data_IF_723673038432
#
_entry.id   IF_723673038432
#
_cell.length_a   1.000
_cell.length_b   1.000
_cell.length_c   1.000
_cell.angle_alpha   90.00
_cell.angle_beta   90.00
_cell.angle_gamma   90.00
#
_symmetry.space_group_name_H-M   'P 1'
#
loop_
_entity.id
_entity.type
_entity.pdbx_description
1 polymer ?
#
# COMPACT_ATOMS: atom_id res chain seq x y z
N UNK A 1 -14.11 -16.34 4.59
CA UNK A 1 -13.35 -15.67 4.10
C UNK A 1 -13.50 -14.89 3.02
N UNK A 2 -13.19 -13.91 3.17
CA UNK A 2 -13.11 -12.88 1.94
C UNK A 2 -11.88 -12.86 1.52
N UNK A 3 -12.14 -13.02 -0.85
CA UNK A 3 -11.54 -13.10 -1.43
C UNK A 3 -11.72 -12.06 -2.36
N UNK A 4 -10.75 -11.08 -2.52
CA UNK A 4 -10.79 -9.75 -4.02
C UNK A 4 -10.46 -10.43 -5.10
N UNK A 5 -10.66 -10.71 -6.31
CA UNK A 5 -10.24 -12.09 -6.63
C UNK A 5 -10.06 -10.61 -7.69
N UNK A 6 -9.31 -10.39 -9.09
CA UNK A 6 -9.23 -9.27 -9.63
C UNK A 6 -8.81 -10.07 -11.31
N UNK A 7 -9.87 -10.20 -12.24
CA UNK A 7 -10.20 -11.20 -13.13
C UNK A 7 -9.09 -11.12 -14.19
N UNK A 8 -8.17 -9.76 -14.14
CA UNK A 8 -7.11 -10.02 -15.43
C UNK A 8 -5.96 -10.58 -14.95
N UNK A 9 -5.97 -10.22 -13.38
CA UNK A 9 -4.75 -10.39 -12.38
C UNK A 9 -4.44 -11.85 -12.01
N UNK A 10 -3.00 -12.21 -12.14
CA UNK A 10 -2.18 -13.04 -11.43
C UNK A 10 -2.27 -13.18 -10.16
N UNK A 11 -2.55 -12.31 -9.36
CA UNK A 11 -3.00 -12.25 -8.25
C UNK A 11 -4.28 -12.20 -7.55
N UNK A 12 -4.36 -12.45 -6.07
CA UNK A 12 -5.81 -12.27 -5.53
C UNK A 12 -5.83 -12.21 -4.20
N UNK A 13 -5.99 -11.23 -3.03
CA UNK A 13 -5.99 -10.95 -2.34
C UNK A 13 -7.32 -11.58 -1.18
N UNK A 14 -6.43 -12.76 -0.35
CA UNK A 14 -7.48 -13.56 0.65
C UNK A 14 -7.35 -13.12 1.98
N UNK A 15 -8.40 -12.75 2.38
CA UNK A 15 -8.44 -12.03 3.94
C UNK A 15 -8.89 -13.21 4.74
N UNK A 16 -8.67 -13.81 5.85
CA UNK A 16 -9.29 -14.57 6.79
C UNK A 16 -10.28 -14.18 7.51
N UNK A 17 -11.32 -14.89 8.03
CA UNK A 17 -12.51 -14.76 8.39
C UNK A 17 -12.67 -13.60 9.54
N UNK A 18 -13.16 -12.36 9.52
CA UNK A 18 -13.56 -11.67 10.89
C UNK A 18 -14.26 -11.57 11.55
N UNK A 19 -14.72 -11.49 12.40
CA UNK A 19 -15.56 -11.42 13.38
C UNK A 19 -16.99 -10.13 13.10
N UNK A 20 -17.57 -10.26 13.50
CA UNK A 20 -18.67 -9.17 12.88
C UNK A 20 -18.32 -7.79 13.48
N UNK A 21 -18.17 -6.73 13.39
CA UNK A 21 -17.61 -5.31 14.39
C UNK A 21 -18.62 -4.98 15.12
N UNK A 22 -17.75 -5.12 16.39
CA UNK A 22 -18.71 -4.90 17.43
C UNK A 22 -17.03 -4.55 18.45
N UNK A 23 -16.15 -4.75 18.38
CA UNK A 23 -14.66 -3.65 18.71
C UNK A 23 -13.20 -4.25 18.09
N UNK A 24 -13.14 -3.22 17.28
CA UNK A 24 -11.46 -3.11 16.53
C UNK A 24 -10.33 -3.49 18.13
N UNK A 25 -10.88 -3.19 19.47
CA UNK A 25 -10.10 -3.67 20.61
C UNK A 25 -10.51 -5.08 20.95
N UNK A 26 -11.40 -6.15 20.68
CA UNK A 26 -11.50 -7.47 20.47
C UNK A 26 -10.62 -8.36 19.34
N UNK A 27 -10.49 -7.38 18.35
CA UNK A 27 -10.05 -7.76 17.22
C UNK A 27 -8.33 -7.88 17.40
N UNK A 28 -8.16 -7.07 17.99
CA UNK A 28 -6.50 -6.91 18.78
C UNK A 28 -6.07 -7.82 19.73
N UNK A 29 -6.60 -8.18 20.00
CA UNK A 29 -6.48 -9.08 21.23
C UNK A 29 -6.86 -11.19 21.23
N UNK A 30 -7.59 -11.25 20.09
CA UNK A 30 -7.79 -12.85 19.94
C UNK A 30 -6.71 -13.28 18.58
N UNK A 31 -5.88 -12.44 17.98
CA UNK A 31 -4.72 -12.82 16.85
C UNK A 31 -3.75 -12.98 17.48
N UNK A 32 -3.25 -14.07 18.10
CA UNK A 32 -1.80 -14.87 18.57
C UNK A 32 -0.75 -14.34 17.56
N UNK A 33 -1.18 -14.05 15.85
CA UNK A 33 -0.10 -13.62 14.66
C UNK A 33 -1.34 -12.45 14.16
N UNK A 34 -0.35 -11.24 14.25
CA UNK A 34 -0.93 -10.11 13.44
C UNK A 34 -1.50 -10.14 11.83
N UNK A 35 -0.84 -11.30 11.61
CA UNK A 35 -1.39 -11.62 9.76
C UNK A 35 -2.74 -11.66 9.79
N UNK A 36 -3.62 -10.99 9.11
CA UNK A 36 -5.08 -10.93 8.94
C UNK A 36 -5.27 -11.59 6.95
N UNK A 37 -4.26 -11.90 6.48
CA UNK A 37 -4.26 -12.30 4.99
C UNK A 37 -3.44 -12.74 4.52
N UNK A 38 -3.41 -12.72 2.81
CA UNK A 38 -2.08 -12.79 2.45
C UNK A 38 -2.81 -12.63 0.51
N UNK A 39 -1.70 -12.05 -0.17
CA UNK A 39 -1.60 -12.19 -1.59
C UNK A 39 -1.23 -13.55 -2.38
N UNK A 40 -1.82 -14.01 -3.17
CA UNK A 40 -2.04 -15.47 -3.61
C UNK A 40 -1.37 -14.82 -5.22
N UNK A 41 -0.59 -15.74 -5.41
CA UNK A 41 -0.90 -16.01 -6.98
C UNK A 41 -1.10 -17.11 -7.29
N UNK A 42 -2.25 -16.80 -8.26
CA UNK A 42 -2.91 -18.00 -9.29
C UNK A 42 -1.94 -18.87 -10.17
N UNK A 43 -1.12 -18.36 -10.78
CA UNK A 43 -0.48 -19.21 -11.72
C UNK A 43 0.80 -19.96 -11.42
N UNK A 44 1.47 -19.12 -10.43
CA UNK A 44 2.52 -20.03 -9.72
C UNK A 44 2.39 -20.90 -8.55
N UNK A 45 0.76 -20.66 -7.87
CA UNK A 45 0.39 -21.07 -7.19
C UNK A 45 0.73 -21.07 -5.63
N UNK A 46 1.01 -19.92 -5.89
CA UNK A 46 2.42 -19.53 -3.96
C UNK A 46 2.02 -18.61 -3.36
N UNK A 47 2.25 -18.26 -1.94
CA UNK A 47 1.89 -17.37 -1.31
C UNK A 47 3.08 -16.20 -1.75
N UNK A 48 2.84 -14.93 -2.35
CA UNK A 48 3.86 -13.51 -2.43
C UNK A 48 4.51 -13.08 -1.41
N UNK A 49 2.87 -12.79 0.00
CA UNK A 49 3.37 -11.78 0.50
C UNK A 49 2.21 -11.99 1.37
N UNK A 50 2.82 -11.97 2.90
CA UNK A 50 1.78 -11.26 4.11
C UNK A 50 1.19 -10.38 3.78
N UNK A 51 -0.54 -10.26 4.56
CA UNK A 51 -1.12 -8.85 5.25
C UNK A 51 -0.77 -8.58 6.49
N UNK A 52 -0.07 -8.02 6.54
CA UNK A 52 0.04 -7.54 8.51
C UNK A 52 -0.79 -6.41 8.86
N UNK A 53 -1.45 -6.37 10.26
CA UNK A 53 -2.09 -5.33 11.14
C UNK A 53 -1.49 -5.12 11.96
N UNK A 54 -0.81 -3.73 12.03
CA UNK A 54 -0.30 -3.52 13.56
C UNK A 54 0.28 -1.74 12.93
N UNK A 55 -0.58 -1.39 14.31
CA UNK A 55 -0.48 0.38 13.91
C UNK A 55 0.48 0.79 14.73
N UNK A 56 0.97 0.15 15.90
CA UNK A 56 2.75 0.46 16.47
C UNK A 56 3.74 0.79 15.08
N UNK A 57 4.00 -0.89 14.85
CA UNK A 57 4.80 -0.78 13.44
C UNK A 57 5.00 0.51 12.51
N UNK A 58 3.29 0.49 12.08
CA UNK A 58 2.91 1.58 11.12
C UNK A 58 3.53 3.07 11.66
N UNK A 59 3.32 3.41 12.66
CA UNK A 59 3.89 4.51 13.15
C UNK A 59 5.25 5.09 13.27
N UNK A 60 6.43 4.13 13.69
CA UNK A 60 7.38 4.04 13.26
C UNK A 60 7.59 4.07 11.97
N UNK A 61 6.76 4.43 10.85
CA UNK A 61 6.87 4.42 9.52
C UNK A 61 6.52 5.70 9.12
N UNK A 62 6.67 6.96 9.74
CA UNK A 62 6.17 7.79 9.42
C UNK A 62 4.94 8.40 8.77
N UNK A 63 4.11 7.56 9.98
CA UNK A 63 2.70 7.85 9.63
C UNK A 63 1.71 7.58 8.67
N UNK A 64 2.61 6.43 7.24
CA UNK A 64 1.54 6.11 6.82
C UNK A 64 0.44 5.04 6.44
N UNK A 65 -0.37 5.02 6.16
CA UNK A 65 -1.51 4.02 6.28
C UNK A 65 -1.12 2.86 5.60
N UNK A 66 -0.45 2.34 4.98
CA UNK A 66 0.36 0.81 4.52
C UNK A 66 1.62 1.17 4.24
N UNK A 67 2.61 0.37 4.36
CA UNK A 67 3.83 0.11 3.56
C UNK A 67 4.30 -0.90 3.67
N UNK A 68 5.23 -1.71 2.72
CA UNK A 68 6.17 -2.99 2.58
C UNK A 68 7.20 -2.98 3.51
N UNK A 69 7.18 -3.51 4.43
CA UNK A 69 8.33 -4.30 5.54
C UNK A 69 9.04 -5.53 5.02
N UNK A 70 10.35 -4.98 5.36
CA UNK A 70 11.51 -6.15 4.98
C UNK A 70 12.09 -6.36 6.20
N UNK A 71 12.23 -7.25 7.40
CA UNK A 71 13.06 -7.33 8.20
C UNK A 71 14.09 -8.07 7.97
N UNK A 72 15.31 -7.67 8.58
CA UNK A 72 16.71 -8.55 8.62
C UNK A 72 16.33 -10.01 8.59
N UNK A 73 16.60 -10.68 7.69
CA UNK A 73 16.16 -12.64 7.66
C UNK A 73 15.20 -13.01 7.40
N UNK A 74 14.13 -11.97 7.38
CA UNK A 74 12.51 -12.40 6.94
C UNK A 74 11.88 -11.93 5.92
N UNK A 75 10.83 -12.46 5.51
CA UNK A 75 9.86 -12.41 4.05
C UNK A 75 9.57 -11.24 4.39
N UNK A 76 9.03 -10.28 3.21
CA UNK A 76 8.68 -9.14 3.22
C UNK A 76 6.74 -9.34 3.26
N UNK A 77 6.68 -8.36 4.37
CA UNK A 77 5.18 -8.15 4.42
C UNK A 77 4.57 -7.24 4.10
N UNK A 78 3.17 -6.80 3.51
CA UNK A 78 2.58 -5.44 3.93
C UNK A 78 2.08 -5.11 5.46
N UNK A 79 2.42 -3.90 5.80
CA UNK A 79 1.91 -3.71 6.97
C UNK A 79 0.90 -2.50 6.54
N UNK A 80 -0.56 -2.94 7.60
CA UNK A 80 -1.31 -2.11 7.64
C UNK A 80 -1.73 -1.53 8.87
N UNK A 81 -2.29 0.01 8.94
CA UNK A 81 -3.26 0.30 10.25
C UNK A 81 -4.71 0.09 10.30
N UNK A 82 -5.02 -0.09 11.48
CA UNK A 82 -6.56 -0.01 11.66
C UNK A 82 -7.36 0.97 10.85
N UNK A 83 -7.47 1.73 10.60
CA UNK A 83 -8.05 2.43 9.98
C UNK A 83 -7.93 1.83 8.42
N UNK A 84 -7.31 2.02 7.43
CA UNK A 84 -7.02 1.33 6.42
C UNK A 84 -7.72 -0.47 6.69
N UNK A 85 -7.66 -1.34 7.56
CA UNK A 85 -8.07 -1.95 7.47
C UNK A 85 -9.91 -2.06 7.36
N UNK A 86 -10.20 -1.33 8.59
CA UNK A 86 -11.63 -1.04 8.41
C UNK A 86 -12.02 -0.34 6.60
N UNK A 87 -11.27 0.51 5.86
CA UNK A 87 -11.59 0.73 4.58
C UNK A 87 -11.83 -0.35 3.70
N UNK A 88 -10.65 -1.21 4.15
CA UNK A 88 -10.55 -2.69 3.53
C UNK A 88 -11.51 -3.29 3.09
N UNK A 89 -12.07 -3.41 4.69
CA UNK A 89 -13.33 -4.48 4.77
C UNK A 89 -14.37 -4.08 4.71
N UNK A 90 -14.77 -2.78 4.40
CA UNK A 90 -16.10 -2.12 3.65
C UNK A 90 -15.54 -1.59 2.67
N UNK A 91 -14.85 -3.03 2.03
CA UNK A 91 -14.67 -2.68 0.16
C UNK A 91 -14.61 -1.55 -0.33
N UNK A 92 -13.81 -0.77 0.09
CA UNK A 92 -12.96 0.65 -0.84
C UNK A 92 -12.23 0.12 -1.69
N UNK A 93 -12.24 0.26 -2.86
CA UNK A 93 -11.22 -0.56 -4.12
C UNK A 93 -10.44 0.74 -4.50
N UNK A 94 -10.37 1.48 -3.53
CA UNK A 94 -9.12 2.17 -3.81
C UNK A 94 -8.33 1.64 -2.61
N UNK A 95 -8.55 0.73 -1.64
CA UNK A 95 -7.31 0.49 -0.36
C UNK A 95 -6.94 -1.27 -1.05
N UNK A 96 -7.87 -1.42 -2.72
CA UNK A 96 -6.50 -2.31 -3.52
C UNK A 96 -5.78 -1.85 -4.28
N UNK A 97 -5.98 -0.87 -4.78
CA UNK A 97 -5.01 0.08 -5.28
C UNK A 97 -3.84 0.20 -4.59
N UNK A 98 -3.94 0.53 -3.53
CA UNK A 98 -2.65 0.49 -2.39
C UNK A 98 -2.50 -0.64 -1.95
N UNK A 99 -2.66 -1.81 -1.65
CA UNK A 99 -1.97 -3.07 -1.78
C UNK A 99 -0.91 -3.92 -3.17
N UNK A 100 -2.11 -2.87 -3.93
CA UNK A 100 -1.21 -3.72 -5.33
C UNK A 100 -0.46 -2.73 -5.77
N UNK A 101 0.02 -1.55 -4.85
CA UNK A 101 0.86 -0.95 -5.35
C UNK A 101 2.63 -1.45 -4.79
N UNK A 102 2.28 -1.82 -2.94
CA UNK A 102 3.12 -2.62 -2.50
C UNK A 102 3.62 -3.68 -3.08
N UNK A 103 2.77 -4.43 -3.54
CA UNK A 103 2.91 -5.81 -4.09
C UNK A 103 3.50 -5.28 -5.50
N UNK A 104 3.96 -4.28 -6.37
CA UNK A 104 4.58 -4.16 -7.43
C UNK A 104 5.50 -3.95 -6.44
N UNK A 105 5.68 -2.85 -5.62
CA UNK A 105 6.99 -3.24 -4.98
C UNK A 105 8.20 -4.39 -4.49
N UNK A 106 7.28 -5.27 -4.07
CA UNK A 106 7.90 -6.37 -3.88
C UNK A 106 7.98 -7.37 -5.34
N UNK A 107 7.13 -7.43 -5.87
CA UNK A 107 7.24 -8.11 -7.19
C UNK A 107 8.57 -7.81 -8.50
N UNK A 108 8.61 -6.28 -8.24
CA UNK A 108 9.98 -5.50 -9.05
C UNK A 108 10.99 -5.26 -8.34
N UNK A 109 10.97 -6.25 -7.02
CA UNK A 109 12.20 -5.79 -6.44
C UNK A 109 12.77 -4.56 -5.87
N UNK A 110 12.46 -3.79 -5.77
CA UNK A 110 12.46 -2.40 -5.88
C UNK A 110 13.45 -1.47 -4.60
N UNK A 111 13.41 -2.79 -3.42
CA UNK A 111 13.92 -2.55 -2.08
C UNK A 111 15.49 -2.92 -2.33
N UNK A 112 15.81 -3.72 -3.07
CA UNK A 112 17.35 -3.47 -4.06
C UNK A 112 17.74 -2.14 -4.40
N UNK A 113 17.06 -1.66 -4.91
CA UNK A 113 16.98 -0.49 -6.34
C UNK A 113 16.79 0.62 -4.82
N UNK A 114 16.16 0.36 -4.13
CA UNK A 114 16.15 1.55 -2.66
C UNK A 114 17.02 2.24 -2.38
N UNK A 115 18.16 1.44 -2.36
CA UNK A 115 18.98 2.12 -0.93
C UNK A 115 20.03 3.07 -1.91
N UNK A 116 20.07 3.30 -3.09
CA UNK A 116 20.96 4.07 -4.08
C UNK A 116 20.22 5.34 -3.73
N UNK A 117 18.59 5.39 -4.17
CA UNK A 117 18.05 6.46 -4.23
C UNK A 117 17.83 7.02 -3.30
N UNK A 118 17.18 6.40 -2.42
CA UNK A 118 16.46 6.66 -1.15
C UNK A 118 17.33 8.43 -0.52
N UNK A 119 19.09 8.01 -0.16
CA UNK A 119 19.79 8.49 0.40
C UNK A 119 19.64 9.97 -0.35
N UNK A 120 19.37 10.44 -1.68
CA UNK A 120 19.15 11.65 -2.13
C UNK A 120 17.65 11.97 -1.99
N UNK A 121 16.77 11.32 -1.51
CA UNK A 121 15.17 11.66 -1.44
C UNK A 121 15.15 12.93 -1.43
N UNK A 122 16.06 14.50 -0.45
CA UNK A 122 14.99 15.17 0.55
C UNK A 122 15.77 16.33 -0.83
N UNK A 123 17.10 15.95 -1.58
CA UNK A 123 17.33 16.59 -2.67
C UNK A 123 16.63 16.80 -3.74
N UNK A 124 16.00 15.76 -3.94
CA UNK A 124 15.18 15.92 -5.08
C UNK A 124 14.19 16.97 -5.56
N UNK A 125 13.60 17.66 -6.33
CA UNK A 125 12.67 18.41 -6.67
C UNK A 125 11.67 18.42 -6.33
N UNK A 126 10.40 19.21 -5.96
CA UNK A 126 9.28 18.87 -5.76
C UNK A 126 8.89 18.52 -6.83
N UNK A 127 7.75 17.29 -6.79
CA UNK A 127 6.99 16.73 -7.64
C UNK A 127 7.66 15.84 -8.37
N UNK A 128 8.99 15.44 -8.41
CA UNK A 128 9.61 14.45 -8.75
C UNK A 128 8.76 12.86 -8.42
N UNK A 129 8.87 12.47 -9.41
CA UNK A 129 8.19 10.98 -8.87
C UNK A 129 9.52 9.38 -9.27
N UNK A 130 9.95 9.47 -7.89
CA UNK A 130 10.74 8.33 -8.38
C UNK A 130 10.47 6.83 -9.22
N UNK A 131 11.36 6.17 -9.60
CA UNK A 131 11.04 4.87 -10.55
C UNK A 131 10.16 3.92 -10.05
N UNK A 132 10.86 3.69 -8.68
CA UNK A 132 10.28 2.69 -7.97
C UNK A 132 8.39 2.84 -7.65
N UNK A 133 8.37 4.42 -7.38
CA UNK A 133 6.84 4.50 -7.29
C UNK A 133 6.31 4.69 -8.53
N UNK A 134 6.67 5.31 -9.28
CA UNK A 134 6.03 5.06 -10.84
C UNK A 134 6.34 3.73 -11.85
N UNK A 135 6.73 2.86 -11.50
CA UNK A 135 6.55 1.55 -11.57
C UNK A 135 5.69 0.39 -10.60
N UNK A 136 5.42 0.95 -9.28
CA UNK A 136 4.73 0.32 -8.77
C UNK A 136 3.28 0.87 -8.72
N UNK A 137 2.81 1.88 -9.03
CA UNK A 137 1.48 3.01 -9.67
C UNK A 137 1.30 2.13 -11.44
N UNK A 138 2.38 1.86 -11.82
CA UNK A 138 1.43 1.36 -13.30
C UNK A 138 1.41 -0.10 -12.88
N UNK A 139 2.14 -1.11 -12.30
CA UNK A 139 1.70 -2.30 -12.01
C UNK A 139 0.14 -2.44 -11.21
N UNK A 140 0.12 -1.36 -10.31
CA UNK A 140 -1.53 -1.45 -9.77
C UNK A 140 -2.08 -1.05 -10.99
N UNK A 141 -1.92 -0.24 -11.44
CA UNK A 141 -3.16 0.36 -12.47
C UNK A 141 -3.63 -0.61 -13.74
N UNK A 142 -2.22 -1.31 -13.53
CA UNK A 142 -2.69 -2.68 -14.87
C UNK A 142 -3.45 -3.39 -14.43
N UNK A 143 -3.58 -4.02 -13.31
CA UNK A 143 -4.27 -4.77 -12.85
C UNK A 143 -5.86 -4.54 -12.56
N UNK A 144 -5.92 -2.93 -12.17
CA UNK A 144 -7.31 -2.67 -11.27
C UNK A 144 -7.52 -1.71 -12.23
N UNK A 145 -7.15 -0.82 -13.12
CA UNK A 145 -7.19 0.14 -13.73
C UNK A 145 -6.77 1.06 -13.65
N UNK A 146 -6.71 2.20 -14.49
CA UNK A 146 -5.65 3.47 -14.17
C UNK A 146 -6.89 4.58 -13.36
N UNK A 147 -7.99 4.39 -13.96
CA UNK A 147 -9.29 5.06 -13.50
C UNK A 147 -9.39 4.85 -12.00
N UNK A 148 -9.05 3.39 -11.33
CA UNK A 148 -9.24 3.54 -9.93
C UNK A 148 -7.60 3.86 -9.13
N UNK A 149 -6.85 3.96 -9.92
CA UNK A 149 -5.36 4.21 -9.54
C UNK A 149 -5.62 5.83 -9.50
N UNK A 150 -5.86 6.29 -10.25
CA UNK A 150 -6.64 8.00 -10.07
C UNK A 150 -7.37 8.47 -9.13
N UNK A 151 -8.58 7.52 -8.62
CA UNK A 151 -9.19 8.29 -7.28
C UNK A 151 -8.59 7.50 -6.43
N UNK A 152 -7.71 6.38 -6.03
CA UNK A 152 -7.07 5.93 -5.16
C UNK A 152 -6.17 7.31 -4.34
N UNK A 153 -4.99 7.55 -5.32
CA UNK A 153 -4.42 8.49 -5.56
C UNK A 153 -4.82 10.08 -4.71
N UNK A 154 -5.83 10.03 -5.54
CA UNK A 154 -6.82 11.66 -5.26
C UNK A 154 -6.97 11.75 -3.70
N UNK A 155 -7.67 10.37 -3.30
CA UNK A 155 -7.83 10.11 -1.68
C UNK A 155 -6.83 10.45 -0.58
N UNK A 156 -5.75 10.09 -1.32
CA UNK A 156 -4.58 10.08 -0.60
C UNK A 156 -3.59 11.31 -0.60
N UNK A 157 -3.79 12.13 -1.54
CA UNK A 157 -3.52 13.95 -1.74
C UNK A 157 -4.85 14.69 -0.56
N UNK A 158 -6.31 14.04 -1.07
CA UNK A 158 -7.17 14.75 -0.12
C UNK A 158 -6.69 14.37 1.66
N UNK A 159 -6.64 13.25 1.95
CA UNK A 159 -5.99 13.23 3.01
C UNK A 159 -4.67 13.16 4.30
N UNK A 160 -4.21 13.61 3.14
CA UNK A 160 -2.56 14.41 3.36
C UNK A 160 -2.83 15.74 3.68
N UNK A 161 -3.44 16.19 2.93
CA UNK A 161 -3.71 18.14 2.36
C UNK A 161 -4.29 18.92 3.98
N UNK A 162 -5.28 17.74 3.82
CA UNK A 162 -5.50 17.95 5.98
C UNK A 162 -4.70 17.47 6.88
N UNK A 163 -3.84 16.54 6.70
CA UNK A 163 -2.78 15.95 7.84
C UNK A 163 -1.55 17.31 8.43
N UNK A 164 -1.49 17.24 9.77
CA UNK A 164 -1.06 18.36 10.51
C UNK A 164 0.48 17.25 10.32
N UNK A 165 1.32 18.09 9.08
CA UNK A 165 2.47 17.70 9.34
C UNK A 165 3.31 18.97 8.86
N UNK A 166 4.97 19.04 9.39
CA UNK A 166 5.51 19.67 8.75
C UNK A 166 5.70 20.27 7.35
N UNK A 167 5.71 21.83 7.37
CA UNK A 167 5.17 22.31 5.88
C UNK A 167 6.27 22.08 4.96
N UNK A 168 6.96 21.84 4.98
CA UNK A 168 7.95 21.69 3.67
C UNK A 168 7.95 20.17 3.42
N UNK A 169 7.90 19.09 4.66
CA UNK A 169 7.97 17.46 3.65
C UNK A 169 6.17 17.75 3.27
N UNK A 170 5.44 17.95 3.73
CA UNK A 170 4.13 18.12 3.57
C UNK A 170 3.76 18.45 2.16
N UNK A 171 4.44 19.56 1.58
CA UNK A 171 4.40 20.55 0.24
C UNK A 171 5.02 19.79 -0.60
N UNK A 172 5.77 18.83 -0.44
CA UNK A 172 7.14 18.04 -1.22
C UNK A 172 5.81 16.52 -1.84
N UNK A 173 5.17 15.82 -0.55
CA UNK A 173 4.69 14.48 -0.47
C UNK A 173 3.14 15.01 -1.52
N UNK A 174 2.96 16.48 -1.39
CA UNK A 174 1.38 16.30 -1.91
C UNK A 174 1.72 16.93 -3.93
N UNK A 175 2.81 17.51 -3.90
CA UNK A 175 3.42 17.60 -5.03
C UNK A 175 3.84 15.89 -5.95
N UNK A 176 4.19 15.30 -4.98
CA UNK A 176 4.88 14.20 -5.59
C UNK A 176 3.52 13.16 -6.03
N UNK A 177 2.32 13.50 -5.40
CA UNK A 177 1.56 12.77 -4.86
C UNK A 177 0.38 13.28 -7.30
N UNK A 178 0.54 14.38 -6.71
CA UNK A 178 -0.03 15.18 -7.90
C UNK A 178 0.76 14.84 -9.33
N UNK A 179 2.11 14.31 -9.49
CA UNK A 179 2.71 14.01 -10.38
C UNK A 179 2.42 12.99 -10.87
N UNK A 180 2.45 12.10 -9.84
CA UNK A 180 2.05 10.56 -9.90
C UNK A 180 0.61 10.03 -11.11
N UNK A 181 -0.48 11.12 -10.39
CA UNK A 181 -1.98 11.42 -10.70
C UNK A 181 -1.75 11.72 -12.35
N UNK A 182 -0.93 12.56 -12.58
CA UNK A 182 -0.45 13.11 -14.14
C UNK A 182 0.32 12.28 -15.05
N UNK A 183 1.04 11.33 -14.35
CA UNK A 183 1.80 10.35 -15.14
C UNK A 183 1.12 9.32 -15.91
N UNK A 184 0.17 8.60 -14.70
CA UNK A 184 -1.48 7.88 -15.16
C UNK A 184 -2.25 8.71 -16.40
N UNK A 185 -2.52 9.93 -15.78
CA UNK A 185 -3.31 10.33 -16.75
C UNK A 185 -2.94 10.16 -18.66
N UNK A 186 -1.40 9.91 -18.39
CA UNK A 186 -0.91 9.84 -19.89
C UNK A 186 -0.97 8.92 -20.29
N UNK A 187 -0.77 7.51 -19.84
CA UNK A 187 -0.93 6.46 -20.21
C UNK A 187 -2.70 5.70 -20.89
#
# INVERSE_FOLDING_TARGET
>A
MKIYDIPASPYRLILHNHPPASSIKTLCQLMAHKIIGYIYDKENRKRVVNIVLSQDELIHSKNRLICTSIPPNHRPYILIGNIFFERLVTEKQECLFMIFHEVGHIVLNHYQKYAAITKDRKKLPPGTVIPPEREADAFAAQLLGTNLAIKALQELWDSRSHAVEPEMLHKKALKEIEARIQLLKKQ
#
